data_IF_953035761229
#
_entry.id   IF_953035761229
#
_cell.length_a   1.000
_cell.length_b   1.000
_cell.length_c   1.000
_cell.angle_alpha   90.00
_cell.angle_beta   90.00
_cell.angle_gamma   90.00
#
_symmetry.space_group_name_H-M   'P 1'
#
loop_
_entity.id
_entity.type
_entity.pdbx_description
1 polymer ?
#
# COMPACT_ATOMS: atom_id res chain seq x y z
N UNK A 1 -46.80 2.11 -42.03
CA UNK A 1 -47.70 2.83 -42.69
C UNK A 1 -48.91 2.70 -42.19
N UNK A 2 -49.76 3.70 -41.55
CA UNK A 2 -51.70 3.36 -41.23
C UNK A 2 -51.26 3.36 -39.86
N UNK A 3 -51.67 4.86 -38.85
CA UNK A 3 -52.97 5.11 -39.02
C UNK A 3 -53.88 4.64 -37.46
N UNK A 4 -53.93 5.31 -36.41
CA UNK A 4 -54.93 6.51 -35.92
C UNK A 4 -56.01 5.72 -35.48
N UNK A 5 -56.46 6.00 -34.08
CA UNK A 5 -56.86 7.49 -33.54
C UNK A 5 -57.12 7.49 -32.13
N UNK A 6 -57.09 8.76 -31.73
CA UNK A 6 -57.53 9.21 -30.69
C UNK A 6 -59.06 9.51 -30.26
N UNK A 7 -58.94 9.25 -28.73
CA UNK A 7 -60.35 10.29 -27.94
C UNK A 7 -60.05 10.16 -26.71
N UNK A 8 -59.78 11.45 -26.41
CA UNK A 8 -60.09 11.99 -24.71
C UNK A 8 -61.24 12.55 -24.85
N UNK A 9 -61.92 11.79 -23.67
CA UNK A 9 -63.18 12.97 -22.84
C UNK A 9 -63.26 13.36 -21.51
N UNK A 10 -63.20 14.82 -21.49
CA UNK A 10 -63.24 15.49 -20.47
C UNK A 10 -64.48 15.40 -19.41
N UNK A 11 -64.48 15.65 -18.02
CA UNK A 11 -65.75 16.40 -17.47
C UNK A 11 -65.45 16.61 -16.24
N UNK A 12 -65.85 17.89 -16.14
CA UNK A 12 -65.56 18.93 -14.51
C UNK A 12 -66.76 18.54 -13.50
N UNK A 13 -66.12 18.80 -12.61
CA UNK A 13 -65.82 19.42 -11.13
C UNK A 13 -67.68 18.89 -10.36
N UNK A 14 -67.86 19.60 -9.08
CA UNK A 14 -67.07 19.72 -7.90
C UNK A 14 -67.26 19.39 -6.81
N UNK A 15 -66.19 19.97 -5.88
CA UNK A 15 -66.08 20.41 -4.91
C UNK A 15 -66.75 19.86 -3.19
N UNK A 16 -65.72 20.11 -2.43
CA UNK A 16 -65.42 20.36 -0.94
C UNK A 16 -66.67 19.24 -0.08
N UNK A 17 -65.52 18.34 0.38
CA UNK A 17 -65.77 18.10 1.79
C UNK A 17 -64.65 17.97 2.70
N UNK A 18 -64.28 17.97 4.16
CA UNK A 18 -63.20 18.28 4.90
C UNK A 18 -62.66 17.11 5.53
N UNK A 19 -61.56 17.52 5.88
CA UNK A 19 -60.38 16.22 6.68
C UNK A 19 -60.86 15.52 7.55
N UNK A 20 -60.81 14.20 7.99
CA UNK A 20 -59.04 14.20 8.89
C UNK A 20 -57.98 13.33 8.24
N UNK A 21 -56.85 13.58 8.48
CA UNK A 21 -55.60 12.66 9.14
C UNK A 21 -55.34 11.36 9.20
N UNK A 22 -54.24 10.76 8.14
CA UNK A 22 -53.31 9.87 8.64
C UNK A 22 -52.08 9.70 7.46
N UNK A 23 -51.01 9.44 8.18
CA UNK A 23 -49.78 9.28 7.71
C UNK A 23 -49.14 9.98 6.41
N UNK A 24 -48.31 10.96 6.97
CA UNK A 24 -47.75 12.01 6.64
C UNK A 24 -46.22 11.16 5.90
N UNK A 25 -46.26 10.51 4.68
CA UNK A 25 -44.97 10.46 4.04
C UNK A 25 -43.89 10.95 4.93
N UNK A 26 -43.26 10.18 5.31
CA UNK A 26 -41.68 10.54 5.89
C UNK A 26 -40.95 10.98 4.27
N UNK A 27 -40.93 12.08 4.09
CA UNK A 27 -39.55 12.24 3.06
C UNK A 27 -38.26 12.10 4.16
N UNK A 28 -37.49 11.62 3.41
CA UNK A 28 -35.97 11.71 3.94
C UNK A 28 -35.89 13.39 3.82
N UNK A 29 -36.40 13.79 4.89
CA UNK A 29 -35.22 15.29 5.52
C UNK A 29 -33.93 14.63 5.29
N UNK A 30 -33.05 15.53 4.54
CA UNK A 30 -31.45 15.97 4.19
C UNK A 30 -31.11 16.11 5.62
N UNK A 31 -31.27 15.40 6.47
CA UNK A 31 -30.25 15.92 7.49
C UNK A 31 -28.84 15.87 7.53
N UNK A 32 -28.47 16.93 7.28
CA UNK A 32 -26.85 17.08 7.22
C UNK A 32 -26.28 16.68 8.68
N UNK A 33 -26.39 15.28 8.65
CA UNK A 33 -25.87 15.26 10.55
C UNK A 33 -24.06 14.36 9.91
N UNK A 34 -23.56 15.10 8.60
CA UNK A 34 -22.23 13.94 8.42
C UNK A 34 -21.50 15.19 8.53
N UNK A 35 -20.31 15.29 9.53
CA UNK A 35 -19.43 15.93 10.04
C UNK A 35 -18.75 15.80 11.91
N UNK A 36 -18.66 14.53 11.83
CA UNK A 36 -18.28 14.08 12.83
C UNK A 36 -17.23 12.99 12.76
N UNK A 37 -16.91 12.37 11.77
CA UNK A 37 -15.59 11.21 12.64
C UNK A 37 -14.99 11.47 13.49
N UNK A 38 -15.14 11.35 14.69
CA UNK A 38 -13.99 11.71 15.74
C UNK A 38 -12.65 11.69 15.34
N UNK A 39 -11.35 12.18 15.39
CA UNK A 39 -10.36 12.27 15.02
C UNK A 39 -9.82 10.95 15.47
N UNK A 40 -9.94 10.59 16.61
CA UNK A 40 -9.43 9.24 17.22
C UNK A 40 -10.16 8.28 15.80
N UNK A 41 -11.42 8.30 15.10
CA UNK A 41 -11.85 7.32 14.26
C UNK A 41 -10.90 7.42 13.16
N UNK A 42 -10.86 8.65 12.61
CA UNK A 42 -9.76 8.86 11.75
C UNK A 42 -8.23 8.20 11.73
N UNK A 43 -7.63 8.43 12.83
CA UNK A 43 -6.30 8.26 13.33
C UNK A 43 -6.11 6.63 13.63
N UNK A 44 -7.52 5.62 13.79
CA UNK A 44 -7.45 4.21 13.99
C UNK A 44 -7.59 3.78 12.79
N UNK A 45 -8.72 4.59 11.71
CA UNK A 45 -8.53 4.12 10.06
C UNK A 45 -7.16 3.90 9.41
N UNK A 46 -6.59 5.37 9.62
CA UNK A 46 -5.50 5.51 9.25
C UNK A 46 -4.17 4.47 9.46
N UNK A 47 -4.32 4.49 11.06
CA UNK A 47 -3.06 3.60 11.64
C UNK A 47 -3.81 1.87 10.84
N UNK A 48 -4.66 1.34 10.78
CA UNK A 48 -5.16 0.35 9.89
C UNK A 48 -4.65 0.03 8.87
N UNK A 49 -4.67 1.62 8.08
CA UNK A 49 -4.06 1.36 6.57
C UNK A 49 -2.19 1.31 6.82
N UNK A 50 -2.05 1.85 7.56
CA UNK A 50 -0.31 2.19 7.74
C UNK A 50 0.25 0.09 7.96
N UNK A 51 -0.55 0.18 9.13
CA UNK A 51 -0.29 -1.52 9.29
C UNK A 51 -0.38 -2.62 8.36
N UNK A 52 -1.49 -2.20 7.14
CA UNK A 52 -1.73 -3.35 6.37
C UNK A 52 -1.08 -2.80 4.83
N UNK A 53 0.01 -1.93 4.33
CA UNK A 53 0.38 -1.25 3.16
C UNK A 53 2.15 -1.72 3.56
N UNK A 54 2.66 -3.40 2.86
CA UNK A 54 3.48 -3.92 3.00
C UNK A 54 4.51 -3.40 1.64
N UNK A 55 5.97 -3.22 1.94
CA UNK A 55 7.11 -3.75 0.81
C UNK A 55 7.80 -4.83 1.52
N UNK A 56 7.56 -6.15 0.83
CA UNK A 56 8.36 -7.39 1.42
C UNK A 56 7.73 -7.48 2.55
N UNK A 57 7.87 -7.93 3.61
CA UNK A 57 7.89 -8.09 5.25
C UNK A 57 7.58 -6.95 5.87
N UNK A 58 7.75 -5.89 5.76
CA UNK A 58 7.98 -4.85 6.15
C UNK A 58 6.28 -3.53 5.91
N UNK A 59 5.82 -3.30 6.85
CA UNK A 59 4.58 -2.87 6.92
C UNK A 59 4.96 -1.02 6.79
N UNK A 60 4.37 -0.41 6.39
CA UNK A 60 4.40 1.07 6.46
C UNK A 60 4.50 1.55 7.64
N UNK A 61 3.68 1.00 8.88
CA UNK A 61 4.04 1.35 9.97
C UNK A 61 5.45 1.08 10.80
N UNK A 62 5.81 -0.03 10.27
CA UNK A 62 6.94 -0.50 10.99
C UNK A 62 8.06 0.15 10.59
N UNK A 63 8.29 1.19 8.71
CA UNK A 63 8.98 1.78 8.36
C UNK A 63 8.80 3.22 8.98
N UNK A 64 8.01 4.04 9.35
CA UNK A 64 7.63 4.59 10.53
C UNK A 64 7.97 4.55 11.51
N UNK A 65 8.04 3.46 12.49
CA UNK A 65 8.70 3.77 13.80
C UNK A 65 9.87 3.42 13.64
N UNK A 66 10.88 3.48 12.78
CA UNK A 66 12.49 3.69 12.33
C UNK A 66 12.80 5.05 11.49
N UNK A 67 11.63 5.31 11.15
CA UNK A 67 12.08 6.55 10.35
C UNK A 67 12.39 8.10 11.57
N UNK A 68 13.78 8.11 11.28
CA UNK A 68 13.85 9.69 11.86
C UNK A 68 13.20 10.98 11.71
N UNK A 69 12.61 11.52 12.55
CA UNK A 69 11.75 12.60 11.57
C UNK A 69 12.00 13.78 13.14
N UNK A 70 11.68 15.11 12.46
CA UNK A 70 12.06 16.33 12.84
C UNK A 70 10.98 16.48 13.59
N UNK A 71 10.88 17.65 14.41
CA UNK A 71 9.52 18.21 15.28
C UNK A 71 8.50 18.79 14.48
N UNK A 72 8.82 19.21 12.84
CA UNK A 72 8.21 19.47 12.17
C UNK A 72 7.60 18.60 10.72
N UNK A 73 7.64 17.35 10.99
CA UNK A 73 7.27 16.34 10.12
C UNK A 73 7.94 16.12 8.77
N UNK A 74 9.88 16.41 8.92
CA UNK A 74 10.34 16.26 7.64
C UNK A 74 11.37 15.36 7.98
N UNK A 75 11.90 14.95 7.11
CA UNK A 75 13.28 14.05 7.25
C UNK A 75 13.96 14.47 6.30
N UNK A 76 15.28 13.38 6.34
CA UNK A 76 16.90 13.91 5.72
C UNK A 76 16.93 12.21 4.60
N UNK A 77 16.91 12.05 3.09
CA UNK A 77 17.88 11.17 2.45
C UNK A 77 18.24 9.93 3.36
N UNK A 78 19.12 10.56 4.24
CA UNK A 78 20.06 9.76 4.78
C UNK A 78 18.94 9.35 5.85
N UNK A 79 18.02 9.46 6.47
CA UNK A 79 17.37 9.20 7.46
C UNK A 79 16.05 7.93 6.84
N UNK A 80 15.57 8.39 5.66
CA UNK A 80 14.77 7.31 4.63
C UNK A 80 15.81 6.13 4.12
N UNK A 81 16.71 6.16 3.92
CA UNK A 81 17.97 5.40 3.75
C UNK A 81 18.40 4.39 5.02
N UNK A 82 18.56 4.88 5.69
CA UNK A 82 18.85 3.84 7.29
C UNK A 82 17.44 3.39 7.61
N UNK A 83 16.56 3.94 7.54
CA UNK A 83 15.10 2.78 7.55
C UNK A 83 14.76 2.21 6.74
N UNK A 84 15.58 2.44 5.16
CA UNK A 84 14.86 1.33 4.10
C UNK A 84 16.00 0.12 4.34
N UNK A 85 17.19 0.62 4.45
CA UNK A 85 18.10 -0.25 4.72
C UNK A 85 17.80 -1.38 5.83
N UNK A 86 17.59 -0.74 7.27
CA UNK A 86 17.47 -1.51 8.40
C UNK A 86 16.29 -2.65 8.06
N UNK A 87 15.14 -2.10 7.72
CA UNK A 87 13.91 -3.01 7.47
C UNK A 87 14.33 -4.29 6.28
N UNK A 88 15.03 -3.54 4.99
CA UNK A 88 15.85 -4.60 4.22
C UNK A 88 16.81 -5.60 5.05
N UNK A 89 17.72 -5.44 6.04
CA UNK A 89 18.46 -6.35 6.74
C UNK A 89 17.30 -7.39 7.85
N UNK A 90 16.28 -6.48 8.48
CA UNK A 90 15.74 -7.31 9.04
C UNK A 90 14.41 -8.56 8.49
N UNK A 91 14.44 -8.01 7.24
CA UNK A 91 13.59 -9.00 6.40
C UNK A 91 14.42 -10.39 5.63
N UNK A 92 15.91 -9.84 5.79
CA UNK A 92 16.55 -11.07 5.07
C UNK A 92 16.96 -12.09 6.14
N UNK A 93 17.16 -11.28 7.03
CA UNK A 93 17.71 -12.09 9.02
C UNK A 93 16.39 -12.99 9.07
N UNK A 94 14.99 -12.82 8.99
CA UNK A 94 13.87 -13.08 8.88
C UNK A 94 13.62 -14.66 8.33
N UNK A 95 14.38 -14.34 7.19
CA UNK A 95 14.04 -15.24 5.60
C UNK A 95 14.93 -16.38 5.88
N UNK A 96 16.38 -16.07 6.45
CA UNK A 96 17.23 -17.01 7.16
C UNK A 96 16.60 -17.77 8.05
N UNK A 97 16.20 -17.07 9.29
CA UNK A 97 15.93 -17.56 10.50
C UNK A 97 14.83 -18.80 10.26
N UNK A 98 13.92 -18.26 9.71
CA UNK A 98 12.57 -19.87 9.07
C UNK A 98 13.02 -20.33 8.14
N UNK A 99 14.53 -20.83 7.49
CA UNK A 99 14.17 -21.40 6.17
C UNK A 99 14.63 -23.00 7.12
N UNK A 100 14.19 -23.95 6.85
CA UNK A 100 14.23 -25.37 7.12
C UNK A 100 15.37 -26.27 6.72
N UNK A 101 16.19 -25.33 5.50
CA UNK A 101 17.59 -25.99 4.89
C UNK A 101 18.50 -24.66 4.90
N UNK A 102 19.57 -25.24 6.15
CA UNK A 102 20.45 -24.17 5.82
C UNK A 102 21.81 -23.71 4.73
N UNK A 103 21.68 -25.13 4.07
CA UNK A 103 22.74 -24.77 2.42
C UNK A 103 21.96 -23.41 1.64
N UNK A 104 23.27 -23.25 0.96
CA UNK A 104 23.12 -22.19 0.50
C UNK A 104 23.02 -20.39 0.75
N UNK A 105 22.45 -20.54 1.98
CA UNK A 105 22.24 -18.78 2.79
C UNK A 105 23.78 -18.29 2.89
N UNK A 106 24.91 -19.18 2.69
CA UNK A 106 26.26 -18.86 2.55
C UNK A 106 26.64 -17.94 1.24
N UNK A 107 25.67 -18.36 -0.15
CA UNK A 107 25.86 -17.64 -0.95
C UNK A 107 24.82 -16.27 -1.24
N UNK A 108 24.66 -16.00 -0.01
CA UNK A 108 22.91 -14.74 -0.16
C UNK A 108 23.60 -13.90 0.41
N UNK A 109 24.43 -12.84 -0.47
CA UNK A 109 24.89 -11.74 0.00
C UNK A 109 24.54 -11.22 1.18
N UNK A 110 24.59 -10.91 2.34
CA UNK A 110 23.87 -9.97 3.04
C UNK A 110 23.82 -8.71 3.00
N UNK A 111 22.44 -7.90 3.27
CA UNK A 111 22.41 -6.29 3.36
C UNK A 111 22.96 -6.48 4.93
N UNK A 112 23.74 -5.30 5.39
CA UNK A 112 24.43 -4.45 5.78
C UNK A 112 24.05 -3.37 7.01
N UNK A 113 24.22 -3.03 7.72
CA UNK A 113 24.25 -1.47 8.28
C UNK A 113 25.14 -0.73 7.81
N UNK A 114 26.51 -1.23 7.01
CA UNK A 114 27.57 -0.39 7.04
C UNK A 114 27.24 0.06 5.41
N UNK A 115 26.12 -0.88 4.84
CA UNK A 115 25.61 -0.26 3.64
C UNK A 115 24.58 1.31 3.54
N UNK A 116 24.01 1.91 4.64
CA UNK A 116 24.16 2.84 4.88
C UNK A 116 25.18 3.80 5.01
N UNK A 117 26.09 3.34 4.69
CA UNK A 117 27.53 4.68 4.74
C UNK A 117 27.58 4.96 2.98
N UNK A 118 27.83 3.49 2.52
CA UNK A 118 27.83 3.58 0.76
C UNK A 118 26.25 3.74 -0.13
N UNK A 119 25.53 4.38 0.88
CA UNK A 119 23.93 4.39 0.01
C UNK A 119 24.26 5.86 -1.21
N UNK A 120 24.88 5.97 -1.67
CA UNK A 120 25.30 6.89 -2.53
C UNK A 120 25.92 6.48 -3.72
N UNK A 121 26.58 5.18 -3.31
CA UNK A 121 26.91 4.31 -4.40
C UNK A 121 25.68 3.49 -5.50
N UNK A 122 26.10 3.47 -6.54
CA UNK A 122 24.44 2.73 -7.54
C UNK A 122 24.78 1.07 -6.99
N UNK A 123 25.75 0.40 -6.93
CA UNK A 123 26.22 -0.43 -6.39
C UNK A 123 24.88 -1.18 -5.45
N UNK A 124 25.62 -0.25 -4.25
CA UNK A 124 24.49 -0.08 -2.76
C UNK A 124 23.34 -0.24 -2.81
N UNK A 125 23.16 0.39 -4.05
CA UNK A 125 21.30 1.35 -4.45
C UNK A 125 20.76 0.48 -5.34
N UNK A 126 21.52 -0.35 -5.85
CA UNK A 126 21.17 -1.67 -6.61
C UNK A 126 20.84 -2.72 -6.09
N UNK A 127 21.90 -3.32 -5.32
CA UNK A 127 21.46 -4.41 -3.91
C UNK A 127 20.92 -4.24 -2.91
N UNK A 128 21.04 -3.25 -2.35
CA UNK A 128 20.00 -3.19 -1.48
C UNK A 128 18.41 -3.39 -1.70
N UNK A 129 17.57 -4.67 -0.95
CA UNK A 129 16.27 -4.45 -1.50
C UNK A 129 15.56 -4.75 -0.43
N UNK A 130 14.09 -4.04 -0.35
CA UNK A 130 13.31 -4.91 0.92
C UNK A 130 11.95 -5.24 -0.43
N UNK A 131 11.51 -6.31 0.13
CA UNK A 131 10.77 -7.26 -0.75
C UNK A 131 11.92 -7.03 -2.70
N UNK A 132 11.07 -6.61 -3.20
CA UNK A 132 11.23 -6.78 -4.93
C UNK A 132 12.11 -5.24 -4.89
N UNK A 133 11.62 -4.32 -4.20
CA UNK A 133 11.96 -2.84 -4.57
C UNK A 133 13.53 -2.70 -4.10
N UNK A 134 14.64 -2.27 -4.77
CA UNK A 134 15.56 -1.82 -4.83
C UNK A 134 15.92 -0.41 -3.96
N UNK A 135 16.50 0.09 -2.73
CA UNK A 135 16.85 1.04 -2.46
C UNK A 135 16.89 2.37 -3.71
N UNK A 136 17.85 2.04 -4.52
CA UNK A 136 17.59 3.51 -5.78
C UNK A 136 16.07 3.46 -6.49
N UNK A 137 15.67 2.22 -6.54
CA UNK A 137 14.44 3.28 -6.78
C UNK A 137 12.85 3.48 -5.98
N UNK A 138 13.26 3.28 -4.68
CA UNK A 138 12.35 4.18 -3.93
C UNK A 138 12.75 5.42 -3.72
N UNK A 139 14.35 5.26 -3.52
CA UNK A 139 14.65 7.49 -3.58
C UNK A 139 14.28 7.69 -4.72
N UNK A 140 14.39 7.25 -6.05
CA UNK A 140 13.25 7.62 -6.81
C UNK A 140 12.01 8.44 -6.47
N UNK A 141 11.32 7.71 -5.98
CA UNK A 141 9.85 8.20 -5.87
C UNK A 141 10.25 9.16 -5.01
N UNK A 142 10.99 9.59 -3.88
CA UNK A 142 10.46 10.13 -3.07
C UNK A 142 11.26 11.82 -3.80
N UNK A 143 10.18 12.64 -3.15
CA UNK A 143 10.43 13.82 -4.14
C UNK A 143 11.53 15.01 -3.04
N UNK A 144 12.94 14.57 -3.14
CA UNK A 144 14.05 15.48 -2.09
C UNK A 144 14.05 16.66 -2.71
N UNK A 145 14.11 17.86 -1.98
CA UNK A 145 14.49 18.91 -1.71
C UNK A 145 15.84 19.28 -2.61
N UNK A 146 16.56 20.33 -2.67
CA UNK A 146 17.68 20.57 -2.82
C UNK A 146 18.68 20.34 -1.59
N UNK A 147 18.50 20.67 -0.69
CA UNK A 147 18.92 20.38 1.28
C UNK A 147 18.88 18.51 0.84
N UNK A 148 18.46 17.34 0.15
CA UNK A 148 18.12 16.49 0.42
C UNK A 148 17.34 16.23 1.75
N UNK A 149 16.30 17.29 2.24
CA UNK A 149 15.26 17.06 3.31
C UNK A 149 13.44 16.55 2.39
N UNK A 150 12.62 16.51 2.75
CA UNK A 150 11.11 16.24 2.46
C UNK A 150 10.57 15.73 3.78
N UNK A 151 9.74 16.01 3.18
CA UNK A 151 8.07 16.13 4.49
C UNK A 151 7.56 14.30 4.57
N UNK A 152 7.45 14.20 5.78
CA UNK A 152 7.00 12.59 5.85
C UNK A 152 6.15 12.03 5.01
N UNK A 153 4.99 12.86 4.61
CA UNK A 153 4.13 12.76 3.93
C UNK A 153 4.40 12.30 2.27
N UNK A 154 5.31 12.93 2.19
CA UNK A 154 5.90 12.49 0.65
C UNK A 154 6.67 11.40 0.58
N UNK A 155 7.36 11.02 2.02
CA UNK A 155 8.01 9.25 1.84
C UNK A 155 6.77 8.07 2.14
N UNK A 156 5.50 8.87 2.92
CA UNK A 156 4.68 7.92 3.20
C UNK A 156 3.60 7.42 1.56
N UNK A 157 3.95 8.58 0.61
CA UNK A 157 3.03 8.20 -1.09
C UNK A 157 4.43 7.40 -1.30
N UNK A 158 5.49 7.54 -1.42
CA UNK A 158 6.29 7.17 -1.72
C UNK A 158 6.12 5.55 -1.42
N UNK A 159 6.35 5.15 -0.62
CA UNK A 159 6.37 3.73 0.01
C UNK A 159 4.69 3.48 -0.13
N UNK A 160 4.16 3.95 -0.27
CA UNK A 160 2.74 3.40 -1.19
C UNK A 160 2.23 3.17 -2.40
N UNK A 161 3.12 3.98 -3.41
CA UNK A 161 3.90 3.61 -4.64
C UNK A 161 4.56 2.03 -4.35
N UNK A 162 5.84 2.07 -3.62
CA UNK A 162 6.67 1.22 -3.70
C UNK A 162 5.91 -0.16 -3.53
N UNK A 163 4.92 -0.13 -2.54
CA UNK A 163 4.23 -1.42 -2.00
C UNK A 163 3.48 -1.60 -3.44
N UNK A 164 2.83 -1.25 -4.14
CA UNK A 164 2.10 -1.21 -5.48
C UNK A 164 3.08 -2.40 -6.43
N UNK A 165 4.03 -1.28 -6.49
CA UNK A 165 5.02 -2.04 -7.65
C UNK A 165 5.55 -3.55 -7.09
N UNK A 166 6.08 -3.62 -5.75
CA UNK A 166 6.17 -4.54 -5.31
C UNK A 166 4.90 -5.66 -5.67
N UNK A 167 3.79 -5.83 -5.10
CA UNK A 167 2.92 -6.35 -5.70
C UNK A 167 3.12 -6.49 -6.73
N UNK A 168 2.83 -5.75 -7.84
CA UNK A 168 3.08 -6.17 -9.30
C UNK A 168 4.29 -6.92 -9.71
N UNK A 169 5.49 -7.08 -8.87
CA UNK A 169 6.89 -7.67 -9.24
C UNK A 169 6.33 -9.21 -8.45
N UNK A 170 5.57 -9.73 -7.35
CA UNK A 170 5.15 -10.58 -6.94
C UNK A 170 4.39 -11.61 -7.99
N UNK A 171 2.88 -10.74 -8.12
CA UNK A 171 2.14 -11.32 -9.13
C UNK A 171 1.79 -11.08 -10.68
N UNK A 172 2.89 -10.97 -10.63
CA UNK A 172 2.76 -10.13 -12.21
C UNK A 172 2.88 -11.80 -12.85
N UNK A 173 2.45 -11.75 -14.26
CA UNK A 173 1.75 -13.16 -14.42
C UNK A 173 3.15 -13.73 -15.64
N UNK A 174 4.13 -13.13 -15.68
CA UNK A 174 5.69 -13.03 -16.82
C UNK A 174 6.32 -13.66 -15.73
N UNK A 175 6.47 -13.65 -14.26
CA UNK A 175 7.73 -13.15 -13.76
C UNK A 175 8.55 -14.96 -13.90
N UNK A 176 9.70 -14.99 -14.73
CA UNK A 176 10.32 -15.84 -15.36
C UNK A 176 11.27 -16.60 -14.21
N UNK A 177 11.63 -15.53 -12.95
CA UNK A 177 12.06 -15.75 -12.12
C UNK A 177 11.76 -16.92 -11.46
N UNK A 178 9.76 -16.62 -10.66
CA UNK A 178 9.23 -16.94 -10.15
C UNK A 178 8.87 -18.80 -11.01
N UNK A 179 8.17 -18.58 -12.35
CA UNK A 179 8.24 -20.00 -13.03
C UNK A 179 9.56 -20.36 -13.02
N UNK A 180 10.67 -19.93 -12.76
CA UNK A 180 12.21 -21.22 -12.17
C UNK A 180 12.36 -21.42 -11.23
N UNK A 181 11.90 -21.27 -9.80
CA UNK A 181 11.57 -21.19 -8.66
C UNK A 181 10.95 -22.50 -8.68
N UNK A 182 9.60 -22.10 -8.73
CA UNK A 182 8.75 -23.11 -8.69
C UNK A 182 8.70 -24.65 -9.70
N UNK A 183 9.37 -24.21 -10.91
CA UNK A 183 9.94 -25.90 -11.66
C UNK A 183 11.18 -26.08 -10.62
N UNK A 184 11.66 -25.95 -10.03
CA UNK A 184 13.24 -26.35 -9.66
C UNK A 184 12.55 -27.03 -8.23
N UNK A 185 11.80 -26.18 -7.39
CA UNK A 185 11.05 -26.95 -6.39
C UNK A 185 10.26 -28.05 -6.36
N UNK A 186 9.69 -28.30 -7.32
CA UNK A 186 8.75 -29.11 -8.04
C UNK A 186 9.50 -30.38 -8.53
N UNK A 187 10.41 -30.48 -9.39
CA UNK A 187 11.79 -31.76 -9.80
C UNK A 187 12.37 -31.86 -8.70
N UNK A 188 12.96 -30.94 -7.44
CA UNK A 188 14.12 -31.75 -6.53
C UNK A 188 12.73 -32.47 -5.30
N UNK A 189 11.34 -31.89 -5.29
CA UNK A 189 10.60 -32.84 -4.27
C UNK A 189 9.95 -34.09 -5.26
N UNK A 190 9.93 -34.17 -6.01
CA UNK A 190 10.23 -35.53 -7.21
C UNK A 190 10.96 -35.90 -7.16
N UNK A 191 11.86 -35.98 -6.98
CA UNK A 191 13.30 -36.80 -6.60
C UNK A 191 13.97 -37.10 -5.27
N UNK A 192 13.20 -36.69 -4.54
CA UNK A 192 13.51 -37.06 -3.11
C UNK A 192 12.33 -38.32 -2.29
N UNK A 193 11.07 -38.40 -3.05
CA UNK A 193 9.66 -38.42 -2.81
C UNK A 193 9.60 -40.00 -3.03
N UNK A 194 10.65 -40.65 -4.36
CA UNK A 194 10.54 -42.21 -4.55
C UNK A 194 11.62 -43.13 -3.84
#
# INVERSE_FOLDING_TARGET
PTKEHRRKISLRLPVNASKPQLARARRPSLSIEGGGQSIQAAEHELAYKQRHTYIGTASLEDFLEVLEVTPTYGTTKKHVVKAFVKLACDEQEKARQSSETPYGWNFVTRTSYDDILTYTDYVTQSRVKLGSIKLGDFLLMVPFDDKLEVAVTDVVEAFRLGSHHDKEAMNGPKSKAKAFRSWFVKERMVKHGS
#
